data_IF_303066721975
#
_entry.id   IF_303066721975
#
_cell.length_a   1.000
_cell.length_b   1.000
_cell.length_c   1.000
_cell.angle_alpha   90.00
_cell.angle_beta   90.00
_cell.angle_gamma   90.00
#
_symmetry.space_group_name_H-M   'P 1'
#
loop_
_entity.id
_entity.type
_entity.pdbx_description
1 polymer ?
#
# COMPACT_ATOMS: atom_id res chain seq x y z
N UNK A 1 43.27 67.46 14.91
CA UNK A 1 42.29 66.66 13.85
C UNK A 1 42.24 65.50 14.44
N UNK A 2 41.28 65.01 15.00
CA UNK A 2 40.21 64.56 16.29
C UNK A 2 40.37 62.48 15.55
N UNK A 3 40.95 61.65 17.02
CA UNK A 3 40.96 60.57 16.71
C UNK A 3 39.23 60.42 17.03
N UNK A 4 38.37 59.75 16.17
CA UNK A 4 36.70 59.02 16.45
C UNK A 4 37.23 57.81 16.37
N UNK A 5 36.93 57.33 18.17
CA UNK A 5 36.90 55.81 18.66
C UNK A 5 35.18 55.60 18.04
N UNK A 6 35.06 54.22 17.41
CA UNK A 6 34.38 53.45 17.17
C UNK A 6 33.79 52.92 18.25
N UNK A 7 32.59 52.69 18.65
CA UNK A 7 31.79 52.38 19.58
C UNK A 7 31.47 50.83 19.27
N UNK A 8 31.82 50.20 20.56
CA UNK A 8 32.09 48.92 20.45
C UNK A 8 30.40 48.20 20.85
N UNK A 9 30.33 47.44 19.65
CA UNK A 9 29.11 46.44 19.34
C UNK A 9 28.89 45.60 20.34
N UNK A 10 27.67 45.96 21.41
CA UNK A 10 27.28 44.86 22.36
C UNK A 10 26.68 43.93 21.89
N UNK A 11 27.37 42.31 22.07
CA UNK A 11 26.73 41.17 21.76
C UNK A 11 25.47 40.97 22.85
N UNK A 12 24.03 41.43 21.77
CA UNK A 12 22.64 40.87 22.35
C UNK A 12 22.89 39.53 22.90
N UNK A 13 22.62 39.48 24.16
CA UNK A 13 22.59 38.02 24.86
C UNK A 13 21.22 37.22 24.27
N UNK A 14 21.57 36.24 23.57
CA UNK A 14 20.15 35.68 22.94
C UNK A 14 19.17 34.63 24.27
N UNK A 15 18.23 35.35 24.48
CA UNK A 15 17.55 34.96 25.38
C UNK A 15 16.81 33.43 25.23
N UNK A 16 16.93 32.09 26.11
CA UNK A 16 16.81 31.31 25.31
C UNK A 16 15.79 31.07 25.69
N UNK A 17 14.75 30.40 24.05
CA UNK A 17 13.65 30.05 23.87
C UNK A 17 12.86 28.86 25.25
N UNK A 18 12.00 29.37 25.85
CA UNK A 18 11.04 28.17 27.16
C UNK A 18 11.05 26.93 26.03
N UNK A 19 12.25 25.73 26.71
CA UNK A 19 12.11 24.48 25.54
C UNK A 19 10.28 24.19 26.21
N UNK A 20 9.57 23.91 25.16
CA UNK A 20 8.27 23.27 24.86
C UNK A 20 8.11 22.03 25.89
N UNK A 21 7.62 21.95 26.72
CA UNK A 21 7.89 20.49 27.77
C UNK A 21 6.97 19.33 26.15
N UNK A 22 7.97 18.29 26.06
CA UNK A 22 7.92 17.12 25.45
C UNK A 22 6.34 16.35 25.84
N UNK A 23 5.86 16.20 24.64
CA UNK A 23 4.38 15.47 25.02
C UNK A 23 4.58 14.15 25.96
N UNK A 24 3.78 13.66 26.90
CA UNK A 24 3.69 12.34 27.14
C UNK A 24 2.41 12.05 27.79
N UNK A 25 2.34 10.57 27.18
CA UNK A 25 0.85 9.44 27.02
C UNK A 25 0.46 9.50 28.27
N UNK A 26 1.33 9.36 29.11
CA UNK A 26 0.82 8.81 30.71
C UNK A 26 0.08 9.78 31.36
N UNK A 27 0.88 11.18 31.05
CA UNK A 27 -0.04 12.53 31.64
C UNK A 27 -1.06 13.30 30.87
N UNK A 28 -1.13 12.77 29.63
CA UNK A 28 -1.97 13.15 28.71
C UNK A 28 -3.48 12.79 29.40
N UNK A 29 -3.33 11.25 29.36
CA UNK A 29 -4.30 10.13 29.59
C UNK A 29 -4.80 10.62 31.07
N UNK A 30 -3.65 10.75 31.78
CA UNK A 30 -4.23 11.33 33.34
C UNK A 30 -5.14 12.59 33.60
N UNK A 31 -4.58 13.75 32.45
CA UNK A 31 -5.31 14.82 32.54
C UNK A 31 -6.75 14.65 31.88
N UNK A 32 -6.74 13.81 30.64
CA UNK A 32 -8.38 13.74 30.13
C UNK A 32 -9.31 12.40 30.73
N UNK A 33 -8.52 11.76 31.77
CA UNK A 33 -9.07 11.05 32.58
C UNK A 33 -9.70 9.59 31.57
N UNK A 34 -8.68 9.15 30.86
CA UNK A 34 -9.04 8.12 29.77
C UNK A 34 -7.97 7.27 29.82
N UNK A 35 -8.52 5.87 28.79
CA UNK A 35 -7.84 5.05 28.91
C UNK A 35 -7.31 4.87 27.49
N UNK A 36 -6.03 3.76 27.10
CA UNK A 36 -5.60 3.91 25.95
C UNK A 36 -6.37 2.63 25.20
N UNK A 37 -6.15 2.43 24.14
CA UNK A 37 -6.99 0.98 23.74
C UNK A 37 -5.71 0.19 23.84
N UNK A 38 -6.16 -1.03 24.67
CA UNK A 38 -5.20 -2.26 24.83
C UNK A 38 -4.78 -2.44 23.19
N UNK A 39 -3.68 -2.85 23.47
CA UNK A 39 -2.21 -3.57 22.43
C UNK A 39 -2.74 -4.78 21.82
N UNK A 40 -3.68 -5.67 22.46
CA UNK A 40 -4.25 -6.71 22.47
C UNK A 40 -5.59 -6.33 21.29
N UNK A 41 -5.88 -5.40 21.20
CA UNK A 41 -7.65 -5.57 20.01
C UNK A 41 -6.82 -5.06 18.95
N UNK A 42 -5.68 -4.69 18.65
CA UNK A 42 -4.72 -4.38 17.77
C UNK A 42 -3.87 -5.90 16.39
N UNK A 43 -3.80 -5.85 15.28
CA UNK A 43 -3.24 -6.89 14.72
C UNK A 43 -2.13 -6.47 14.99
N UNK A 44 -1.36 -8.09 14.54
CA UNK A 44 0.14 -8.26 14.29
C UNK A 44 1.20 -6.83 14.09
N UNK A 45 0.71 -6.64 12.85
CA UNK A 45 1.12 -5.46 11.68
C UNK A 45 0.86 -3.95 12.59
N UNK A 46 -0.23 -3.97 13.12
CA UNK A 46 -0.57 -2.61 13.48
C UNK A 46 0.21 -2.56 15.18
N UNK A 47 0.84 -3.26 15.57
CA UNK A 47 1.46 -3.71 17.05
C UNK A 47 2.92 -3.11 16.39
N UNK A 48 3.35 -2.95 17.89
CA UNK A 48 4.91 -2.96 18.01
C UNK A 48 5.72 -3.72 16.65
N UNK A 49 6.99 -3.26 16.14
CA UNK A 49 7.14 -4.01 15.53
C UNK A 49 8.45 -5.05 16.44
N UNK A 50 8.31 -6.47 15.85
CA UNK A 50 9.78 -6.74 16.50
C UNK A 50 11.10 -6.89 16.24
N UNK A 51 10.92 -6.51 14.89
CA UNK A 51 12.16 -6.29 14.01
C UNK A 51 12.77 -4.74 13.55
N UNK A 52 13.67 -4.03 13.36
CA UNK A 52 14.11 -2.79 13.46
C UNK A 52 13.97 -2.37 11.64
N UNK A 53 13.94 -1.38 11.20
CA UNK A 53 13.57 -0.90 9.79
C UNK A 53 15.33 -0.59 9.03
N UNK A 54 15.48 -2.13 8.40
CA UNK A 54 16.45 -2.45 7.75
C UNK A 54 16.22 -1.38 6.12
N UNK A 55 15.05 -1.14 6.01
CA UNK A 55 15.62 -0.12 4.73
C UNK A 55 16.58 1.41 4.72
N UNK A 56 17.23 1.25 3.89
CA UNK A 56 17.91 2.42 3.61
C UNK A 56 17.68 2.92 2.14
N UNK A 57 17.92 4.74 2.26
CA UNK A 57 17.54 5.28 0.93
C UNK A 57 18.21 4.61 -0.41
N UNK A 58 17.55 4.91 -1.86
CA UNK A 58 18.33 4.46 -2.37
C UNK A 58 18.07 2.57 -2.55
N UNK A 59 17.69 1.94 -2.48
CA UNK A 59 17.76 0.79 -2.12
C UNK A 59 16.30 0.65 -3.25
N UNK A 60 16.45 -0.27 -4.09
CA UNK A 60 15.43 -0.69 -4.82
C UNK A 60 14.98 -1.57 -5.07
N UNK A 61 13.46 -1.75 -5.15
CA UNK A 61 12.43 -2.86 -4.42
C UNK A 61 11.25 -3.04 -6.21
N UNK A 62 10.18 -4.26 -5.31
CA UNK A 62 9.23 -4.14 -6.26
C UNK A 62 7.44 -3.52 -5.22
N UNK A 63 6.76 -3.21 -5.42
CA UNK A 63 5.57 -2.82 -5.25
C UNK A 63 4.37 -2.60 -5.91
N UNK A 64 3.15 -2.83 -5.09
CA UNK A 64 2.23 -2.52 -6.06
C UNK A 64 1.79 -0.94 -5.80
N UNK A 65 1.19 -0.52 -6.90
CA UNK A 65 0.97 0.83 -7.29
C UNK A 65 -0.82 1.51 -5.94
N UNK A 66 -0.59 1.75 -4.94
CA UNK A 66 -1.82 1.93 -3.84
C UNK A 66 -3.28 2.99 -4.60
N UNK A 67 -2.98 3.12 -6.24
CA UNK A 67 -3.84 3.77 -6.60
C UNK A 67 -4.35 2.95 -7.77
N UNK A 68 -3.27 1.78 -8.19
CA UNK A 68 -3.97 1.23 -9.37
C UNK A 68 -3.30 -0.63 -8.68
N UNK A 69 -4.25 -0.89 -7.69
CA UNK A 69 -3.75 -2.03 -7.08
C UNK A 69 -2.93 -3.66 -8.03
N UNK A 70 -4.10 -3.71 -9.07
CA UNK A 70 -3.15 -4.78 -10.46
C UNK A 70 -1.84 -4.53 -10.88
N UNK A 71 -0.59 -3.57 -10.67
CA UNK A 71 0.15 -2.77 -11.39
C UNK A 71 1.16 -3.48 -9.75
N UNK A 72 2.61 -4.24 -10.14
CA UNK A 72 3.27 -4.15 -9.50
C UNK A 72 4.40 -3.09 -10.17
N UNK A 73 5.16 -2.69 -9.73
CA UNK A 73 6.37 -1.09 -10.32
C UNK A 73 7.48 -1.70 -9.43
N UNK A 74 8.24 -0.77 -10.31
CA UNK A 74 9.48 -0.68 -9.96
C UNK A 74 9.79 0.51 -8.97
N UNK A 75 10.51 0.32 -7.76
CA UNK A 75 10.14 1.24 -6.30
C UNK A 75 11.79 1.84 -5.97
N UNK A 76 11.76 2.58 -5.30
CA UNK A 76 13.24 3.20 -4.71
C UNK A 76 12.82 3.89 -3.37
N UNK A 77 13.58 3.21 -2.77
CA UNK A 77 13.50 3.64 -1.23
C UNK A 77 13.66 5.46 -1.27
N UNK A 78 12.74 6.40 -0.94
CA UNK A 78 13.21 8.06 -0.96
C UNK A 78 13.56 8.35 -0.04
N UNK A 79 12.94 7.93 1.03
CA UNK A 79 13.02 8.28 2.91
C UNK A 79 13.12 7.50 3.89
N UNK A 80 13.70 7.30 5.16
CA UNK A 80 12.87 6.33 5.59
C UNK A 80 12.77 7.09 7.09
N UNK A 81 11.53 6.87 8.30
CA UNK A 81 11.49 7.30 9.49
C UNK A 81 10.68 6.48 9.94
N UNK A 82 11.28 6.29 11.52
CA UNK A 82 11.29 5.46 12.21
C UNK A 82 11.13 3.60 11.84
N UNK A 83 9.81 2.97 11.80
CA UNK A 83 9.04 1.94 11.11
C UNK A 83 8.82 2.64 9.73
N UNK A 84 8.70 3.58 9.08
CA UNK A 84 7.92 3.61 8.12
C UNK A 84 9.10 3.74 6.42
N UNK A 85 8.54 4.03 5.64
CA UNK A 85 9.77 3.66 4.27
C UNK A 85 8.76 5.09 3.21
N UNK A 86 8.98 5.51 2.67
CA UNK A 86 8.94 6.18 1.46
C UNK A 86 9.05 5.83 0.59
N UNK A 87 8.55 5.41 -0.16
CA UNK A 87 8.78 4.67 -2.22
C UNK A 87 8.55 5.63 -2.96
N UNK A 88 9.33 5.88 -3.86
CA UNK A 88 9.46 6.48 -5.42
C UNK A 88 8.99 5.94 -6.46
N UNK A 89 8.32 6.05 -7.35
CA UNK A 89 8.23 5.00 -8.41
C UNK A 89 9.03 5.49 -9.45
N UNK A 90 10.39 5.09 -9.96
CA UNK A 90 11.66 5.32 -10.43
C UNK A 90 11.15 6.15 -12.34
N UNK A 91 11.69 7.34 -12.01
CA UNK A 91 11.30 7.78 -13.31
C UNK A 91 10.18 8.44 -13.53
N UNK A 92 9.61 8.55 -12.31
CA UNK A 92 8.00 9.45 -12.11
C UNK A 92 8.43 11.02 -11.50
N UNK A 93 7.51 11.46 -11.53
CA UNK A 93 7.23 12.95 -10.25
C UNK A 93 7.04 12.02 -8.70
N UNK A 94 7.70 12.62 -7.93
CA UNK A 94 7.64 12.32 -6.42
C UNK A 94 6.38 12.68 -5.84
N UNK A 95 5.32 13.64 -6.76
CA UNK A 95 3.99 13.79 -6.26
C UNK A 95 3.22 12.65 -6.05
N UNK A 96 3.54 11.27 -7.05
CA UNK A 96 3.94 9.96 -6.40
C UNK A 96 3.59 9.28 -5.37
N UNK A 97 5.19 9.65 -4.79
CA UNK A 97 5.46 8.93 -3.51
C UNK A 97 4.67 8.49 -2.45
N UNK A 98 4.69 7.10 -2.01
CA UNK A 98 3.60 7.05 -0.69
C UNK A 98 4.38 6.09 0.03
N UNK A 99 4.03 6.62 1.94
CA UNK A 99 4.71 5.93 2.73
C UNK A 99 3.80 4.29 2.69
N UNK A 100 4.97 3.58 3.38
CA UNK A 100 4.48 2.27 3.68
C UNK A 100 5.25 1.64 5.39
N UNK A 101 5.07 1.08 5.85
CA UNK A 101 5.19 0.04 7.10
C UNK A 101 6.58 -0.77 6.19
N UNK A 102 7.21 -0.28 7.14
CA UNK A 102 8.89 -1.77 6.64
C UNK A 102 8.10 -3.27 6.62
N UNK A 103 6.92 -3.50 7.04
CA UNK A 103 6.45 -5.33 6.87
C UNK A 103 5.32 -5.16 6.10
N UNK A 104 5.23 -3.87 5.44
CA UNK A 104 4.08 -3.91 4.25
C UNK A 104 3.97 -5.20 4.04
N UNK A 105 2.64 -6.10 3.19
CA UNK A 105 2.81 -7.02 2.42
C UNK A 105 2.06 -6.68 1.09
N UNK A 106 2.87 -5.01 0.91
CA UNK A 106 2.17 -4.74 -0.53
C UNK A 106 4.06 -4.35 -1.62
N UNK A 107 4.88 -4.61 -0.55
CA UNK A 107 6.46 -4.29 -1.28
C UNK A 107 7.08 -5.70 -1.24
N UNK A 108 8.08 -6.06 -2.33
CA UNK A 108 8.47 -7.38 -2.51
C UNK A 108 10.27 -7.16 -2.76
N UNK A 109 11.01 -8.52 -2.50
CA UNK A 109 12.18 -7.65 -3.15
C UNK A 109 12.25 -8.12 -4.36
N UNK A 110 13.52 -7.63 -5.43
CA UNK A 110 13.70 -7.04 -6.45
C UNK A 110 13.66 -9.19 -7.24
N UNK A 111 13.04 -9.30 -8.30
CA UNK A 111 12.99 -10.27 -8.73
C UNK A 111 11.87 -11.12 -8.25
N UNK A 112 10.68 -10.58 -7.43
CA UNK A 112 9.26 -11.30 -7.18
C UNK A 112 8.77 -11.64 -8.26
N UNK A 113 8.38 -10.40 -8.90
CA UNK A 113 7.22 -10.81 -10.11
C UNK A 113 7.27 -11.57 -10.98
N UNK A 114 9.19 -11.55 -11.49
CA UNK A 114 9.35 -13.12 -12.21
C UNK A 114 9.25 -14.47 -12.18
N UNK A 115 9.67 -14.47 -10.32
CA UNK A 115 9.44 -15.74 -9.67
C UNK A 115 8.04 -15.90 -9.66
N UNK A 116 7.07 -15.25 -9.57
CA UNK A 116 5.74 -15.75 -9.19
C UNK A 116 4.66 -15.51 -10.43
N UNK A 117 5.70 -15.23 -11.00
CA UNK A 117 4.60 -14.80 -12.88
C UNK A 117 3.65 -13.54 -12.84
N UNK A 118 4.44 -13.03 -11.86
CA UNK A 118 3.49 -11.52 -12.52
C UNK A 118 4.11 -10.55 -13.26
N UNK A 119 3.32 -9.57 -13.76
CA UNK A 119 3.84 -8.57 -14.85
C UNK A 119 4.38 -7.29 -13.70
N UNK A 120 5.75 -7.46 -13.97
CA UNK A 120 6.14 -5.98 -13.63
C UNK A 120 6.34 -5.05 -14.71
N UNK A 121 5.85 -3.87 -13.85
CA UNK A 121 5.54 -2.43 -14.68
C UNK A 121 7.44 -1.76 -14.75
N UNK A 122 8.04 -1.47 -15.88
CA UNK A 122 9.54 -1.05 -15.92
C UNK A 122 9.29 0.74 -15.11
N UNK A 123 10.32 1.12 -15.11
CA UNK A 123 11.25 2.81 -14.86
C UNK A 123 10.27 3.33 -16.44
N UNK A 124 9.80 4.75 -15.70
CA UNK A 124 9.92 5.61 -16.89
C UNK A 124 10.79 5.44 -17.65
N UNK A 125 10.30 5.33 -19.57
CA UNK A 125 11.51 4.87 -20.32
C UNK A 125 11.74 4.16 -20.81
N UNK A 126 11.68 2.61 -19.91
CA UNK A 126 11.95 1.41 -20.42
C UNK A 126 10.39 0.75 -20.88
N UNK A 127 10.83 -0.35 -21.68
CA UNK A 127 9.68 -1.36 -22.05
C UNK A 127 9.98 -2.26 -21.27
N UNK A 128 8.44 -3.26 -21.01
CA UNK A 128 8.63 -4.63 -20.47
C UNK A 128 9.52 -5.54 -20.90
N UNK A 129 10.16 -5.19 -22.38
CA UNK A 129 10.65 -6.04 -22.93
C UNK A 129 12.61 -6.14 -22.65
N UNK A 130 12.55 -4.31 -22.80
CA UNK A 130 13.84 -3.85 -22.23
C UNK A 130 13.82 -3.64 -20.63
N UNK A 131 13.43 -4.13 -19.72
CA UNK A 131 13.57 -3.99 -18.19
C UNK A 131 14.39 -5.15 -17.96
N UNK A 132 15.88 -4.98 -17.46
CA UNK A 132 16.75 -6.05 -16.35
C UNK A 132 17.36 -5.33 -15.68
N UNK A 133 17.14 -6.34 -14.26
CA UNK A 133 17.36 -5.75 -13.06
C UNK A 133 18.35 -5.93 -12.86
N UNK A 134 19.21 -6.65 -13.30
CA UNK A 134 20.71 -6.84 -13.18
C UNK A 134 21.14 -5.36 -13.83
N UNK A 135 21.48 -4.94 -15.08
CA UNK A 135 21.88 -3.71 -15.71
C UNK A 135 21.24 -2.66 -15.35
N UNK A 136 20.08 -2.34 -15.19
CA UNK A 136 19.17 -1.58 -14.08
C UNK A 136 19.72 -0.99 -12.68
N UNK A 137 20.36 -1.86 -11.95
CA UNK A 137 20.84 -2.04 -10.57
C UNK A 137 22.56 -1.25 -10.69
N UNK A 138 22.88 -1.62 -12.28
CA UNK A 138 24.39 -1.36 -12.66
C UNK A 138 24.11 -0.18 -12.75
N UNK A 139 23.65 0.23 -13.66
CA UNK A 139 23.34 1.91 -14.24
C UNK A 139 22.70 2.59 -13.52
N UNK A 140 22.05 2.71 -12.43
CA UNK A 140 21.58 3.16 -11.32
C UNK A 140 22.75 3.30 -10.00
N UNK A 141 23.71 2.53 -10.03
CA UNK A 141 24.49 2.58 -9.16
C UNK A 141 23.55 2.36 -7.73
N UNK A 142 22.70 1.60 -7.51
CA UNK A 142 22.12 1.22 -6.61
C UNK A 142 22.12 -0.29 -6.37
N UNK A 143 21.42 -0.53 -5.30
CA UNK A 143 21.43 -1.91 -4.65
C UNK A 143 20.02 -2.59 -4.19
N UNK A 144 19.93 -3.63 -4.84
CA UNK A 144 18.17 -4.42 -4.18
C UNK A 144 17.97 -4.39 -3.00
N UNK A 145 17.04 -4.20 -2.59
CA UNK A 145 17.01 -4.13 -0.67
C UNK A 145 16.89 -5.71 -0.84
N UNK A 146 17.47 -6.20 0.17
CA UNK A 146 17.77 -7.84 0.95
C UNK A 146 16.52 -8.29 0.80
N UNK A 147 16.48 -9.36 0.71
CA UNK A 147 15.05 -10.21 0.89
C UNK A 147 15.02 -10.61 2.48
N UNK A 148 15.90 -10.49 3.15
CA UNK A 148 15.61 -10.98 4.67
C UNK A 148 14.32 -9.51 5.78
N UNK A 149 14.30 -8.05 4.42
CA UNK A 149 13.70 -6.31 5.22
C UNK A 149 12.20 -7.14 4.98
N UNK A 150 11.76 -8.33 3.95
CA UNK A 150 10.30 -8.79 3.67
C UNK A 150 10.17 -9.55 4.76
N UNK A 151 9.40 -8.84 5.53
CA UNK A 151 8.68 -9.71 6.75
C UNK A 151 7.50 -10.20 6.78
N UNK A 152 6.62 -10.07 5.72
CA UNK A 152 5.65 -10.59 5.39
C UNK A 152 5.77 -12.29 4.93
N UNK A 153 5.29 -13.11 5.96
CA UNK A 153 5.22 -14.47 5.46
C UNK A 153 4.14 -15.35 4.24
N UNK A 154 5.00 -15.85 3.53
CA UNK A 154 4.24 -16.07 2.39
C UNK A 154 3.67 -17.30 2.94
N UNK A 155 1.75 -17.07 3.47
CA UNK A 155 1.41 -18.41 3.41
C UNK A 155 0.47 -18.72 2.64
N UNK A 156 0.67 -20.40 2.70
CA UNK A 156 -0.25 -21.12 1.72
C UNK A 156 -2.14 -20.82 1.41
N UNK A 157 -2.29 -20.40 0.55
CA UNK A 157 -3.65 -20.15 0.20
C UNK A 157 -4.48 -21.43 -0.01
N UNK A 158 -4.96 -21.44 1.39
CA UNK A 158 -5.89 -22.43 2.18
C UNK A 158 -7.64 -21.77 2.18
N UNK A 159 -8.13 -20.86 1.14
CA UNK A 159 -8.92 -19.90 1.41
C UNK A 159 -9.64 -20.65 0.22
N UNK A 160 -9.11 -22.08 -0.62
CA UNK A 160 -10.11 -22.26 -1.61
C UNK A 160 -10.50 -20.97 -2.83
N UNK A 161 -9.88 -19.93 -2.63
CA UNK A 161 -10.08 -19.18 -3.69
C UNK A 161 -9.36 -18.88 -5.00
N UNK A 162 -10.00 -18.94 -6.29
CA UNK A 162 -9.03 -19.03 -7.15
C UNK A 162 -9.32 -18.23 -8.21
N UNK A 163 -8.35 -17.90 -9.19
CA UNK A 163 -8.21 -16.61 -9.91
C UNK A 163 -9.62 -17.30 -10.92
N UNK A 164 -10.57 -16.17 -11.78
CA UNK A 164 -11.94 -16.70 -12.27
C UNK A 164 -12.60 -16.60 -11.64
N UNK A 165 -12.63 -17.10 -10.22
CA UNK A 165 -14.21 -17.21 -9.41
C UNK A 165 -15.00 -15.97 -9.56
N UNK A 166 -16.64 -15.86 -9.46
CA UNK A 166 -16.65 -14.67 -9.65
C UNK A 166 -17.64 -14.44 -8.26
N UNK A 167 -18.23 -13.45 -7.62
CA UNK A 167 -18.40 -13.00 -6.03
C UNK A 167 -18.91 -11.55 -6.40
N UNK A 168 -20.00 -11.34 -5.36
CA UNK A 168 -20.13 -9.70 -4.80
C UNK A 168 -19.58 -9.16 -3.72
N UNK A 169 -18.59 -7.88 -4.20
CA UNK A 169 -18.12 -7.19 -3.53
C UNK A 169 -18.32 -5.94 -3.21
N UNK A 170 -18.08 -4.90 -1.92
CA UNK A 170 -18.19 -3.77 -2.09
C UNK A 170 -17.38 -2.82 -2.82
N UNK A 171 -17.88 -1.62 -3.50
CA UNK A 171 -16.53 -1.31 -3.52
C UNK A 171 -16.25 -0.07 -3.23
N UNK A 172 -14.93 0.12 -2.67
CA UNK A 172 -14.34 0.63 -1.28
C UNK A 172 -14.51 2.17 -1.51
N UNK A 173 -14.18 2.84 -3.06
CA UNK A 173 -14.29 4.24 -3.30
C UNK A 173 -16.11 4.46 -3.28
N UNK A 174 -16.88 3.99 -3.27
CA UNK A 174 -18.33 3.81 -3.14
C UNK A 174 -18.96 2.84 -2.32
N UNK A 175 -18.70 3.05 -0.82
CA UNK A 175 -19.15 1.81 -0.09
C UNK A 175 -21.05 1.41 0.10
N UNK A 176 -21.85 2.39 -0.63
CA UNK A 176 -22.90 2.38 -1.00
C UNK A 176 -23.09 1.24 -1.66
N UNK A 177 -22.20 0.60 -2.82
CA UNK A 177 -22.61 -0.28 -3.61
C UNK A 177 -22.02 -1.69 -3.66
N UNK A 178 -22.60 -2.44 -3.65
CA UNK A 178 -22.46 -4.09 -4.03
C UNK A 178 -22.13 -4.16 -5.44
N UNK A 179 -20.95 -5.17 -5.54
CA UNK A 179 -21.06 -4.55 -7.54
C UNK A 179 -20.30 -6.68 -7.80
N UNK A 180 -21.20 -6.85 -8.99
CA UNK A 180 -20.38 -7.94 -9.50
C UNK A 180 -18.72 -7.73 -9.70
N UNK A 181 -17.93 -8.91 -8.84
CA UNK A 181 -16.85 -8.55 -9.72
C UNK A 181 -16.08 -10.17 -9.40
N UNK A 182 -14.92 -10.29 -10.19
CA UNK A 182 -14.56 -11.37 -10.61
C UNK A 182 -12.77 -11.34 -9.29
N UNK A 183 -12.37 -12.43 -8.97
CA UNK A 183 -10.80 -12.80 -8.77
C UNK A 183 -10.09 -12.81 -10.18
N UNK A 184 -8.82 -11.45 -9.98
CA UNK A 184 -8.25 -11.41 -11.13
C UNK A 184 -7.08 -11.97 -10.93
N UNK A 185 -6.41 -12.00 -9.54
CA UNK A 185 -4.99 -12.41 -9.28
C UNK A 185 -4.87 -13.15 -8.04
N UNK A 186 -4.10 -14.39 -7.13
CA UNK A 186 -3.80 -14.29 -5.92
C UNK A 186 -2.89 -14.79 -5.49
N UNK A 187 -2.15 -13.93 -4.63
CA UNK A 187 -1.24 -13.68 -4.02
C UNK A 187 -1.42 -14.18 -2.26
N UNK A 188 -0.66 -15.20 -2.31
CA UNK A 188 -0.37 -16.34 -0.99
C UNK A 188 -1.95 -16.74 -0.13
N UNK A 189 -2.32 -15.74 0.89
CA UNK A 189 -3.77 -15.86 1.00
C UNK A 189 -4.47 -14.90 1.06
N UNK A 190 -3.98 -13.39 0.29
CA UNK A 190 -4.87 -12.62 -0.39
C UNK A 190 -4.95 -12.92 -1.75
N UNK A 191 -5.62 -12.05 -2.42
CA UNK A 191 -6.70 -12.16 -3.82
C UNK A 191 -7.33 -10.85 -4.19
N UNK A 192 -6.61 -10.46 -5.73
CA UNK A 192 -7.34 -9.09 -6.21
C UNK A 192 -9.06 -9.24 -6.57
N UNK A 193 -9.47 -8.51 -6.16
CA UNK A 193 -11.04 -8.19 -6.33
C UNK A 193 -11.11 -7.20 -7.46
N UNK A 194 -11.58 -7.71 -8.79
CA UNK A 194 -11.43 -6.71 -9.93
C UNK A 194 -13.63 -6.47 -10.45
N UNK A 195 -13.66 -5.49 -10.73
CA UNK A 195 -15.05 -5.07 -10.72
C UNK A 195 -15.51 -5.30 -12.03
N UNK A 196 -16.21 -6.06 -12.43
CA UNK A 196 -16.63 -6.54 -14.06
C UNK A 196 -16.79 -5.07 -14.68
N UNK A 197 -16.26 -5.22 -16.06
CA UNK A 197 -16.62 -3.93 -16.91
C UNK A 197 -16.27 -2.32 -16.39
N UNK A 198 -15.61 -2.48 -15.61
CA UNK A 198 -14.85 -1.53 -14.97
C UNK A 198 -13.45 -1.62 -15.25
N UNK A 199 -12.72 0.02 -14.87
CA UNK A 199 -11.07 0.08 -14.81
C UNK A 199 -10.63 -0.55 -13.39
N UNK A 200 -9.49 -1.14 -13.31
CA UNK A 200 -8.60 -1.63 -12.77
C UNK A 200 -8.10 -0.74 -11.59
N UNK A 201 -8.72 0.55 -11.74
CA UNK A 201 -8.32 1.91 -10.36
C UNK A 201 -9.23 1.63 -9.39
N UNK A 202 -10.35 0.89 -9.55
CA UNK A 202 -11.44 0.23 -8.22
C UNK A 202 -10.84 -0.86 -7.64
N UNK A 203 -9.65 -1.81 -7.88
CA UNK A 203 -9.37 -3.10 -7.62
C UNK A 203 -9.07 -2.96 -6.61
N UNK A 204 -8.99 -4.16 -5.32
CA UNK A 204 -8.70 -4.40 -4.37
C UNK A 204 -7.89 -5.53 -4.01
N UNK A 205 -6.80 -5.89 -3.21
CA UNK A 205 -6.59 -6.78 -2.49
C UNK A 205 -7.37 -7.27 -1.13
N UNK A 206 -7.28 -8.63 -0.99
CA UNK A 206 -8.81 -9.02 -0.02
C UNK A 206 -8.02 -10.02 0.91
N UNK A 207 -8.74 -10.83 1.64
CA UNK A 207 -8.62 -12.25 2.30
C UNK A 207 -9.77 -12.78 2.44
N UNK A 208 -9.73 -13.91 2.52
CA UNK A 208 -11.23 -14.36 2.88
C UNK A 208 -12.04 -14.09 4.32
N UNK A 209 -10.92 -13.69 5.08
CA UNK A 209 -11.95 -13.00 6.31
C UNK A 209 -12.51 -11.60 5.93
N UNK A 210 -12.23 -10.92 4.34
CA UNK A 210 -12.73 -9.61 4.21
C UNK A 210 -14.45 -9.13 4.31
N UNK A 211 -14.70 -8.65 5.13
CA UNK A 211 -16.30 -8.12 5.14
C UNK A 211 -16.81 -7.66 4.13
N UNK A 212 -16.24 -7.22 3.00
CA UNK A 212 -16.75 -6.63 1.93
C UNK A 212 -17.10 -7.43 0.83
N UNK A 213 -16.63 -8.60 0.95
CA UNK A 213 -16.73 -10.27 -0.36
C UNK A 213 -17.90 -10.50 0.68
N UNK A 214 -18.74 -10.90 -0.18
CA UNK A 214 -19.86 -11.94 -0.53
C UNK A 214 -20.22 -12.97 -1.45
N UNK A 215 -20.71 -14.02 -1.19
CA UNK A 215 -21.56 -15.21 -2.04
C UNK A 215 -21.79 -14.87 -3.30
N UNK A 216 -22.17 -15.45 -4.03
CA UNK A 216 -23.20 -15.09 -5.34
C UNK A 216 -24.86 -15.12 -4.96
N UNK A 217 -25.14 -14.67 -5.20
CA UNK A 217 -26.81 -14.03 -4.87
C UNK A 217 -26.79 -13.41 -2.97
N UNK A 218 -25.68 -12.99 -2.72
CA UNK A 218 -26.15 -12.93 -1.68
C UNK A 218 -26.96 -11.24 -1.24
N UNK A 219 -26.74 -10.17 -2.72
CA UNK A 219 -27.37 -9.31 -2.53
C UNK A 219 -29.11 -9.65 -2.49
N UNK A 220 -29.16 -10.43 -3.12
CA UNK A 220 -30.89 -11.35 -3.28
C UNK A 220 -31.33 -11.47 -2.66
N UNK A 221 -30.54 -12.61 -1.78
CA UNK A 221 -31.19 -12.89 -0.30
C UNK A 221 -31.10 -11.77 1.15
N UNK A 222 -30.48 -10.40 0.96
CA UNK A 222 -30.48 -9.93 1.38
C UNK A 222 -31.64 -8.25 1.47
N UNK A 223 -32.18 -8.83 0.17
CA UNK A 223 -33.16 -7.71 -0.18
C UNK A 223 -32.13 -6.21 -0.71
N UNK A 224 -30.67 -6.36 -1.22
CA UNK A 224 -30.11 -5.44 -1.38
C UNK A 224 -30.32 -5.41 -2.92
N UNK A 225 -29.98 -3.95 -3.76
CA UNK A 225 -29.45 -3.87 -4.87
C UNK A 225 -28.11 -4.34 -5.71
N UNK A 226 -27.86 -5.22 -6.30
CA UNK A 226 -26.79 -5.52 -6.76
C UNK A 226 -26.65 -4.90 -8.10
N UNK A 227 -25.10 -4.10 -7.79
CA UNK A 227 -24.65 -3.21 -9.61
C UNK A 227 -24.25 -4.24 -10.80
N UNK A 228 -24.98 -4.83 -11.34
CA UNK A 228 -24.36 -5.25 -12.28
C UNK A 228 -22.78 -4.77 -13.11
N UNK A 229 -22.09 -5.62 -14.03
CA UNK A 229 -21.29 -5.24 -15.14
C UNK A 229 -21.47 -4.11 -15.96
N UNK A 230 -20.42 -3.13 -15.75
CA UNK A 230 -20.51 -1.81 -16.83
C UNK A 230 -21.36 -1.80 -18.15
N UNK A 231 -20.74 -2.83 -18.77
CA UNK A 231 -21.46 -3.18 -20.43
C UNK A 231 -22.94 -4.27 -20.38
N UNK A 232 -23.26 -4.34 -19.04
CA UNK A 232 -25.29 -5.16 -19.20
C UNK A 232 -25.76 -4.43 -19.95
N UNK A 233 -26.02 -4.56 -20.67
CA UNK A 233 -27.13 -3.48 -21.61
C UNK A 233 -28.72 -3.54 -20.48
N UNK A 234 -28.70 -2.02 -20.64
CA UNK A 234 -30.32 -1.51 -19.73
C UNK A 234 -31.38 -2.21 -19.53
N UNK A 235 -31.71 -3.16 -20.95
CA UNK A 235 -33.06 -4.29 -20.90
C UNK A 235 -32.72 -5.35 -20.88
N UNK A 236 -31.52 -5.64 -19.64
CA UNK A 236 -31.40 -7.22 -19.78
C UNK A 236 -31.50 -7.35 -17.99
N UNK A 237 -32.34 -8.03 -17.56
CA UNK A 237 -32.55 -8.61 -16.14
C UNK A 237 -31.18 -9.03 -16.14
N UNK A 238 -29.85 -9.09 -14.97
CA UNK A 238 -28.59 -9.69 -15.01
C UNK A 238 -29.27 -10.64 -13.52
N UNK A 239 -28.19 -11.63 -14.31
CA UNK A 239 -28.64 -12.79 -13.87
C UNK A 239 -27.96 -13.55 -13.59
N UNK A 240 -26.49 -13.95 -12.72
CA UNK A 240 -25.76 -15.10 -12.23
C UNK A 240 -25.53 -16.30 -13.31
N UNK A 241 -26.84 -16.75 -13.55
CA UNK A 241 -27.40 -18.41 -14.29
C UNK A 241 -26.65 -18.00 -15.74
N UNK A 242 -26.57 -16.62 -16.45
CA UNK A 242 -26.25 -16.43 -17.31
C UNK A 242 -24.68 -16.19 -18.11
N UNK A 243 -24.23 -16.11 -16.92
CA UNK A 243 -22.25 -15.98 -16.89
C UNK A 243 -21.92 -17.52 -16.75
N UNK A 244 -22.47 -18.08 -15.90
CA UNK A 244 -21.99 -19.52 -15.48
C UNK A 244 -22.20 -20.67 -16.72
N UNK A 245 -23.01 -19.98 -17.50
CA UNK A 245 -23.60 -20.90 -18.65
C UNK A 245 -22.52 -20.88 -20.17
#
# INVERSE_FOLDING_TARGET
MESEDLPEVKKEERIPKPKKKEFCWEEYLKQENAVSAPVKLFKEFQTYPANGNGFVKDMKLEGIDPKHPSLFCVLTVSETKGYRVRLHFDGYSECYDFWVNANSPDIFPVGWCEKTNHQLQPPKGFTIQDFDWNGYLKASQAEAAPKQLFSWKSQPNNSGFKRGMKLEAVDKKNSSLVCVATITDVMDNRFLIHFDGWEDVYDYWADGSSPHLHPVNWCKDNNRVLTPPKDTKENVTFSWTKIFS
#
